data_IF_314268089617
#
_entry.id   IF_314268089617
#
_cell.length_a   1.000
_cell.length_b   1.000
_cell.length_c   1.000
_cell.angle_alpha   90.00
_cell.angle_beta   90.00
_cell.angle_gamma   90.00
#
_symmetry.space_group_name_H-M   'P 1'
#
loop_
_entity.id
_entity.type
_entity.pdbx_description
1 polymer ?
#
# COMPACT_ATOMS: atom_id res chain seq x y z
N UNK A 1 28.27 -37.52 21.68
CA UNK A 1 27.05 -37.00 22.39
C UNK A 1 26.75 -35.64 22.42
N UNK A 2 26.03 -34.71 21.70
CA UNK A 2 25.94 -33.43 21.53
C UNK A 2 26.77 -32.52 22.56
N UNK A 3 27.56 -31.58 22.11
CA UNK A 3 27.74 -30.51 22.85
C UNK A 3 26.38 -29.37 21.83
N UNK A 4 25.89 -28.84 23.05
CA UNK A 4 25.06 -27.76 23.43
C UNK A 4 25.57 -26.12 22.94
N UNK A 5 25.59 -26.01 21.48
CA UNK A 5 25.54 -24.91 20.70
C UNK A 5 23.94 -24.15 21.17
N UNK A 6 23.61 -23.16 22.23
CA UNK A 6 22.89 -21.86 22.95
C UNK A 6 23.16 -20.92 21.88
N UNK A 7 22.69 -20.72 20.88
CA UNK A 7 22.98 -19.60 20.36
C UNK A 7 21.72 -18.66 20.32
N UNK A 8 22.32 -18.05 21.53
CA UNK A 8 20.84 -16.67 22.28
C UNK A 8 20.67 -15.98 21.47
N UNK A 9 19.88 -16.03 20.70
CA UNK A 9 19.47 -15.08 19.68
C UNK A 9 19.07 -13.79 20.46
N UNK A 10 19.52 -12.46 20.03
CA UNK A 10 19.20 -11.31 20.82
C UNK A 10 17.55 -10.73 20.74
N UNK A 11 17.55 -10.48 21.92
CA UNK A 11 15.96 -9.66 21.87
C UNK A 11 15.68 -9.01 20.96
N UNK A 12 14.58 -8.69 20.41
CA UNK A 12 13.68 -7.76 19.57
C UNK A 12 13.84 -6.71 20.16
N UNK A 13 14.08 -6.26 21.49
CA UNK A 13 14.39 -4.63 21.98
C UNK A 13 15.66 -4.51 21.51
N UNK A 14 16.93 -5.24 21.71
CA UNK A 14 18.45 -5.46 21.55
C UNK A 14 18.61 -5.20 19.99
N UNK A 15 17.76 -5.56 19.33
CA UNK A 15 17.92 -5.23 17.62
C UNK A 15 17.46 -4.25 17.35
N UNK A 16 16.25 -3.76 18.23
CA UNK A 16 15.44 -2.30 17.62
C UNK A 16 16.78 -1.24 18.13
N UNK A 17 17.11 -1.06 19.79
CA UNK A 17 18.28 -0.14 20.06
C UNK A 17 19.31 -0.58 19.38
N UNK A 18 19.97 -1.37 18.50
CA UNK A 18 20.67 -1.44 17.74
C UNK A 18 20.84 -0.32 16.52
N UNK A 19 19.41 -0.98 15.95
CA UNK A 19 19.01 -0.45 14.38
C UNK A 19 18.60 1.49 14.98
N UNK A 20 18.65 1.34 15.90
CA UNK A 20 18.35 3.02 16.56
C UNK A 20 19.32 4.03 16.31
N UNK A 21 20.27 3.08 17.02
CA UNK A 21 21.94 3.59 17.21
C UNK A 21 22.19 4.11 15.66
N UNK A 22 22.11 3.05 15.00
CA UNK A 22 22.92 2.96 13.60
C UNK A 22 22.37 4.12 12.86
N UNK A 23 21.16 3.95 12.94
CA UNK A 23 20.21 5.41 11.99
C UNK A 23 20.80 6.71 12.59
N UNK A 24 20.85 6.69 13.98
CA UNK A 24 20.76 8.20 14.31
C UNK A 24 22.48 8.38 14.02
N UNK A 25 23.74 7.90 14.05
CA UNK A 25 25.04 7.81 13.68
C UNK A 25 24.69 8.15 11.81
N UNK A 26 23.94 7.17 11.41
CA UNK A 26 23.87 8.04 9.74
C UNK A 26 22.98 9.38 9.42
N UNK A 27 22.51 9.69 10.36
CA UNK A 27 22.08 11.26 10.27
C UNK A 27 22.75 12.40 10.85
N UNK A 28 24.18 11.72 11.62
CA UNK A 28 24.91 12.42 12.30
C UNK A 28 26.66 12.29 11.08
N UNK A 29 26.15 11.70 10.27
CA UNK A 29 26.99 12.00 8.64
C UNK A 29 26.84 12.56 8.24
N UNK A 30 25.25 12.43 7.84
CA UNK A 30 24.80 13.48 6.85
C UNK A 30 24.75 15.10 7.36
N UNK A 31 24.54 15.46 8.81
CA UNK A 31 25.08 16.78 9.27
C UNK A 31 26.30 17.03 8.99
N UNK A 32 27.08 15.94 9.03
CA UNK A 32 29.00 16.58 8.57
C UNK A 32 28.79 16.86 6.93
N UNK A 33 28.06 16.00 6.35
CA UNK A 33 28.41 16.40 4.85
C UNK A 33 27.80 17.52 4.22
N UNK A 34 26.98 18.03 5.26
CA UNK A 34 26.03 19.24 5.06
C UNK A 34 26.70 20.60 5.21
N UNK A 35 27.96 20.45 6.69
CA UNK A 35 28.53 21.31 6.77
C UNK A 35 29.72 21.44 6.04
N UNK A 36 30.49 20.38 5.91
CA UNK A 36 31.35 20.44 4.41
C UNK A 36 30.62 20.95 2.82
N UNK A 37 29.66 20.63 2.46
CA UNK A 37 28.43 21.35 1.73
C UNK A 37 28.59 22.78 1.27
N UNK A 38 28.49 23.42 3.05
CA UNK A 38 28.18 24.77 3.18
C UNK A 38 29.23 25.81 3.10
N UNK A 39 30.58 24.83 3.65
CA UNK A 39 32.03 25.33 3.37
C UNK A 39 31.99 25.27 2.27
N UNK A 40 32.13 24.69 1.34
CA UNK A 40 32.75 24.80 0.09
C UNK A 40 31.79 25.43 -0.95
N UNK A 41 30.63 25.38 -0.73
CA UNK A 41 29.59 27.14 -0.76
C UNK A 41 30.21 28.41 -0.69
N UNK A 42 30.89 28.71 0.49
CA UNK A 42 31.33 29.42 0.57
C UNK A 42 32.11 30.18 0.48
N UNK A 43 33.57 29.37 0.47
CA UNK A 43 34.62 29.30 -0.67
C UNK A 43 34.33 29.66 -2.07
N UNK A 44 33.03 28.82 -2.63
CA UNK A 44 32.95 29.08 -3.86
C UNK A 44 32.41 30.40 -4.56
N UNK A 45 32.16 31.25 -3.04
CA UNK A 45 31.24 31.97 -3.27
C UNK A 45 32.54 33.57 -3.22
N UNK A 46 33.25 32.92 -2.50
CA UNK A 46 34.28 34.30 -2.46
C UNK A 46 35.26 33.81 -3.59
N UNK A 47 35.63 32.87 -3.95
CA UNK A 47 36.66 32.59 -5.60
C UNK A 47 35.64 33.73 -6.82
N UNK A 48 34.27 33.24 -6.58
CA UNK A 48 33.42 33.99 -7.98
C UNK A 48 33.40 35.58 -7.58
N UNK A 49 33.61 36.02 -5.96
CA UNK A 49 33.62 37.67 -6.00
C UNK A 49 35.03 37.91 -6.55
N UNK A 50 35.97 36.96 -6.57
CA UNK A 50 37.18 37.57 -6.44
C UNK A 50 37.77 37.75 -8.09
N UNK A 51 37.11 36.99 -9.28
CA UNK A 51 36.72 36.55 -10.42
C UNK A 51 36.24 37.37 -11.05
N UNK A 52 34.90 37.75 -10.47
CA UNK A 52 33.55 39.36 -11.08
C UNK A 52 34.62 40.11 -10.68
N UNK A 53 34.98 41.01 -9.17
CA UNK A 53 35.59 41.88 -8.97
C UNK A 53 36.17 42.60 -10.18
N UNK A 54 36.15 43.90 -10.54
CA UNK A 54 36.38 44.61 -11.77
C UNK A 54 38.30 44.52 -11.22
N UNK A 55 38.43 44.36 -12.36
CA UNK A 55 40.45 44.78 -12.78
C UNK A 55 40.02 46.65 -12.14
N UNK A 56 40.88 46.63 -11.02
CA UNK A 56 40.77 48.02 -10.60
C UNK A 56 41.74 48.36 -9.89
N UNK A 57 42.89 49.09 -10.68
CA UNK A 57 44.10 49.52 -10.22
C UNK A 57 44.81 49.62 -9.08
N UNK A 58 45.86 49.08 -9.71
CA UNK A 58 47.33 49.17 -8.56
C UNK A 58 48.40 48.18 -9.17
N UNK A 59 49.13 48.73 -9.93
CA UNK A 59 50.69 48.48 -10.96
C UNK A 59 51.13 47.01 -10.13
N UNK A 60 51.49 45.91 -10.76
CA UNK A 60 52.62 45.32 -10.32
C UNK A 60 52.25 43.81 -10.77
N UNK A 61 53.42 43.85 -12.02
CA UNK A 61 54.01 42.62 -12.82
C UNK A 61 54.19 41.76 -11.63
N UNK A 62 53.39 40.79 -11.70
CA UNK A 62 54.32 39.47 -10.70
C UNK A 62 52.95 38.75 -10.43
N UNK A 63 51.88 38.82 -10.17
CA UNK A 63 51.06 37.48 -9.87
C UNK A 63 49.99 37.50 -10.38
N UNK A 64 49.70 37.12 -11.53
CA UNK A 64 48.81 36.40 -12.85
C UNK A 64 48.79 34.73 -11.76
N UNK A 65 48.13 34.54 -10.81
CA UNK A 65 47.87 33.84 -10.11
C UNK A 65 46.44 33.44 -10.67
N UNK A 66 46.24 32.41 -11.88
CA UNK A 66 45.06 32.26 -12.00
C UNK A 66 44.33 32.15 -11.56
N UNK A 67 43.29 33.09 -11.99
CA UNK A 67 41.90 33.17 -12.08
C UNK A 67 41.33 32.27 -12.66
N UNK A 68 40.22 31.79 -11.96
CA UNK A 68 39.57 30.47 -12.41
C UNK A 68 38.58 30.58 -13.35
N UNK A 69 38.33 30.55 -14.29
CA UNK A 69 37.51 30.67 -15.30
C UNK A 69 35.57 30.79 -14.55
N UNK A 70 35.23 32.03 -14.34
CA UNK A 70 33.78 31.86 -13.83
C UNK A 70 32.95 31.33 -14.31
N UNK A 71 32.73 31.17 -15.53
CA UNK A 71 32.01 29.33 -15.99
C UNK A 71 32.09 28.15 -14.91
N UNK A 72 33.50 28.07 -14.79
CA UNK A 72 33.97 26.53 -14.17
C UNK A 72 33.45 26.82 -12.60
N UNK A 73 33.65 28.04 -11.91
CA UNK A 73 33.36 27.99 -10.88
C UNK A 73 31.35 27.98 -10.86
N UNK A 74 30.72 28.86 -11.93
CA UNK A 74 29.54 28.61 -11.54
C UNK A 74 28.86 27.10 -12.00
N UNK A 75 29.49 26.47 -12.59
CA UNK A 75 29.16 24.83 -12.54
C UNK A 75 28.91 24.24 -11.47
N UNK A 76 30.88 24.52 -10.89
CA UNK A 76 30.85 23.74 -9.48
C UNK A 76 30.09 24.14 -8.30
N UNK A 77 29.54 25.48 -8.26
CA UNK A 77 28.72 26.10 -7.46
C UNK A 77 26.83 24.96 -8.16
N UNK A 78 27.07 25.43 -9.14
CA UNK A 78 25.82 24.31 -9.36
C UNK A 78 25.28 22.92 -8.36
N UNK A 79 26.62 22.20 -9.18
CA UNK A 79 27.01 20.84 -8.58
C UNK A 79 26.69 20.58 -7.20
N UNK A 80 27.32 21.36 -5.98
CA UNK A 80 27.65 21.73 -4.99
C UNK A 80 26.29 22.13 -4.28
N UNK A 81 25.57 23.09 -4.20
CA UNK A 81 24.16 22.98 -4.65
C UNK A 81 22.96 21.86 -4.71
N UNK A 82 22.99 21.11 -5.81
CA UNK A 82 22.63 19.72 -6.19
C UNK A 82 22.59 19.09 -4.56
N UNK A 83 24.15 19.04 -4.81
CA UNK A 83 24.41 17.74 -3.78
C UNK A 83 23.96 18.25 -2.64
N UNK A 84 23.64 19.28 -2.10
CA UNK A 84 23.77 19.53 -0.26
C UNK A 84 21.98 19.56 -0.86
N UNK A 85 21.14 19.70 -1.45
CA UNK A 85 19.65 19.48 -1.77
C UNK A 85 19.50 17.81 -1.60
N UNK A 86 20.18 17.07 -2.32
CA UNK A 86 20.26 15.67 -1.86
C UNK A 86 20.37 14.97 -0.78
N UNK A 87 21.27 15.43 -0.19
CA UNK A 87 21.88 14.92 0.95
C UNK A 87 20.77 15.52 1.83
N UNK A 88 20.37 16.82 1.56
CA UNK A 88 19.04 17.17 3.07
C UNK A 88 17.85 16.51 2.64
N UNK A 89 17.62 15.75 1.39
CA UNK A 89 16.51 15.13 1.23
C UNK A 89 16.34 13.96 1.65
N UNK A 90 17.56 13.04 1.59
CA UNK A 90 18.23 12.14 2.21
C UNK A 90 17.90 11.41 3.34
N UNK A 91 18.46 12.75 4.07
CA UNK A 91 18.59 12.96 5.47
C UNK A 91 17.29 13.18 5.85
N UNK A 92 16.38 14.03 5.76
CA UNK A 92 14.74 13.80 5.95
C UNK A 92 14.10 12.39 5.82
N UNK A 93 14.44 11.79 4.44
CA UNK A 93 13.66 10.90 4.41
C UNK A 93 14.00 9.52 5.35
N UNK A 94 15.54 9.88 5.76
CA UNK A 94 15.66 8.93 7.09
C UNK A 94 15.13 9.18 8.27
N UNK A 95 14.70 10.39 8.36
CA UNK A 95 14.19 11.49 9.26
C UNK A 95 13.03 10.42 9.50
N UNK A 96 11.80 10.58 8.43
CA UNK A 96 10.97 10.31 8.31
C UNK A 96 10.30 8.29 8.73
N UNK A 97 11.40 7.78 8.60
CA UNK A 97 11.31 6.77 8.48
C UNK A 97 12.06 6.00 9.54
N UNK A 98 12.44 6.97 10.67
CA UNK A 98 12.80 6.85 12.36
C UNK A 98 11.24 7.30 12.91
N UNK A 99 10.76 8.30 12.47
CA UNK A 99 9.69 8.68 12.98
C UNK A 99 8.40 7.43 12.46
N UNK A 100 8.18 7.00 11.86
CA UNK A 100 7.39 6.00 11.16
C UNK A 100 7.75 4.74 12.36
N UNK A 101 8.85 4.19 12.14
CA UNK A 101 9.14 2.98 12.96
C UNK A 101 8.93 3.23 14.36
N UNK A 102 8.84 4.40 14.86
CA UNK A 102 8.33 5.00 16.25
C UNK A 102 6.87 4.81 16.42
N UNK A 103 6.23 5.42 15.36
CA UNK A 103 4.99 5.37 15.33
C UNK A 103 4.06 3.83 15.53
N UNK A 104 4.77 2.84 14.92
CA UNK A 104 4.93 1.52 14.57
C UNK A 104 5.18 1.37 16.01
N UNK A 105 6.18 0.90 16.42
CA UNK A 105 6.69 0.26 17.71
C UNK A 105 5.55 0.81 19.26
N UNK A 106 5.09 1.77 18.67
CA UNK A 106 4.18 2.42 20.24
C UNK A 106 5.12 2.82 21.20
N UNK A 107 6.16 3.11 20.86
CA UNK A 107 7.24 3.48 22.16
C UNK A 107 6.79 4.65 23.47
N UNK A 108 6.26 3.67 23.95
CA UNK A 108 6.23 5.18 25.42
C UNK A 108 7.62 4.97 25.77
N UNK A 109 7.68 6.25 26.57
CA UNK A 109 9.25 7.17 26.48
C UNK A 109 9.42 6.37 27.98
N UNK A 110 10.81 5.42 28.09
CA UNK A 110 11.37 5.33 29.13
C UNK A 110 10.38 6.50 30.52
N UNK A 111 10.06 5.58 31.63
CA UNK A 111 9.66 6.32 32.98
C UNK A 111 11.27 7.40 33.17
N UNK A 112 10.96 8.77 32.76
CA UNK A 112 11.96 9.71 32.97
C UNK A 112 12.08 10.47 31.72
N UNK A 113 11.83 10.57 30.51
CA UNK A 113 12.18 10.93 29.23
C UNK A 113 11.11 11.88 28.95
N UNK A 114 9.91 12.75 29.66
CA UNK A 114 9.14 13.38 29.15
C UNK A 114 8.86 13.73 27.84
N UNK A 115 9.92 14.25 27.22
CA UNK A 115 10.33 15.06 25.83
C UNK A 115 10.40 13.35 24.70
N UNK A 116 9.90 12.54 24.77
CA UNK A 116 9.80 11.60 23.24
C UNK A 116 8.83 10.63 22.91
N UNK A 117 7.45 11.83 23.31
CA UNK A 117 6.20 11.53 22.43
C UNK A 117 6.53 10.93 21.15
N UNK A 118 5.32 9.81 21.12
CA UNK A 118 5.36 9.14 19.59
C UNK A 118 5.18 10.23 18.68
N UNK A 119 5.70 10.37 17.10
CA UNK A 119 5.60 11.43 16.34
C UNK A 119 4.11 11.32 15.69
N UNK A 120 3.48 12.56 15.53
CA UNK A 120 2.38 12.45 14.82
C UNK A 120 2.28 12.65 13.15
N UNK A 121 0.95 11.87 12.97
CA UNK A 121 1.04 12.34 11.40
C UNK A 121 1.20 13.39 10.64
N UNK A 122 0.65 14.65 12.05
CA UNK A 122 0.96 16.16 11.00
C UNK A 122 2.31 16.45 11.14
N UNK A 123 2.99 15.98 11.99
CA UNK A 123 4.88 16.23 12.22
C UNK A 123 5.37 15.26 10.62
N UNK A 124 4.73 14.24 10.66
CA UNK A 124 5.58 13.54 9.16
C UNK A 124 4.73 14.26 7.81
N UNK A 125 3.82 14.69 8.13
CA UNK A 125 3.12 15.59 6.60
C UNK A 125 4.13 16.90 6.42
N UNK A 126 4.89 17.91 7.60
CA UNK A 126 5.34 18.77 8.05
C UNK A 126 6.60 18.65 7.44
N UNK A 127 7.15 17.44 7.30
CA UNK A 127 8.61 16.92 7.06
C UNK A 127 8.33 17.01 5.40
N UNK A 128 6.85 16.09 5.07
CA UNK A 128 6.99 15.64 3.57
C UNK A 128 7.02 17.36 2.98
N UNK A 129 6.20 17.99 3.80
CA UNK A 129 6.52 19.62 3.16
C UNK A 129 7.51 20.46 2.87
N UNK A 130 8.63 19.71 3.69
CA UNK A 130 10.32 19.91 3.97
C UNK A 130 10.91 19.57 2.89
N UNK A 131 10.46 18.54 2.53
CA UNK A 131 10.84 17.60 1.47
C UNK A 131 10.33 18.20 0.26
N UNK A 132 9.29 18.45 -0.18
CA UNK A 132 8.95 18.92 -1.41
C UNK A 132 9.44 20.08 -1.95
N UNK A 133 10.03 21.10 -1.10
CA UNK A 133 10.65 22.40 -1.12
C UNK A 133 12.01 21.86 -1.58
N UNK A 134 12.36 20.83 -1.39
CA UNK A 134 13.34 20.97 -1.57
C UNK A 134 14.19 20.53 -2.64
N UNK A 135 13.06 19.35 -3.02
CA UNK A 135 12.82 19.00 -4.42
C UNK A 135 12.24 19.99 -5.59
N UNK A 136 11.63 21.10 -5.49
CA UNK A 136 10.90 22.01 -6.42
C UNK A 136 12.82 22.58 -6.41
N UNK A 137 13.42 23.25 -5.13
CA UNK A 137 14.58 23.65 -5.54
C UNK A 137 15.72 23.10 -6.57
N UNK A 138 15.74 21.49 -6.37
CA UNK A 138 16.26 20.56 -6.87
C UNK A 138 15.71 20.70 -8.46
N UNK A 139 14.76 20.34 -8.84
CA UNK A 139 14.38 20.80 -10.02
C UNK A 139 14.18 21.97 -10.66
N UNK A 140 14.12 23.17 -9.98
CA UNK A 140 15.03 24.57 -10.75
C UNK A 140 16.17 24.61 -10.89
N UNK A 141 16.93 23.59 -10.59
CA UNK A 141 18.35 23.93 -10.63
C UNK A 141 18.66 22.74 -11.69
N UNK A 142 18.01 21.93 -12.00
CA UNK A 142 17.96 20.80 -13.06
C UNK A 142 17.28 21.49 -14.75
N UNK A 143 18.19 21.94 -15.36
CA UNK A 143 18.21 22.12 -16.60
C UNK A 143 17.29 21.15 -17.69
N UNK A 144 17.01 21.65 -18.38
CA UNK A 144 16.68 20.47 -20.08
C UNK A 144 18.15 20.48 -20.63
N UNK A 145 19.17 20.52 -20.30
CA UNK A 145 20.75 20.16 -21.21
C UNK A 145 21.26 19.40 -19.51
N UNK A 146 20.88 19.09 -18.81
CA UNK A 146 21.47 18.23 -17.60
C UNK A 146 21.00 16.72 -18.08
N UNK A 147 21.63 15.59 -17.31
CA UNK A 147 21.25 14.25 -16.97
C UNK A 147 19.78 13.89 -16.97
N UNK A 148 19.22 13.66 -18.00
CA UNK A 148 17.78 13.33 -18.00
C UNK A 148 17.09 12.81 -17.24
N UNK A 149 18.20 11.62 -16.57
CA UNK A 149 18.00 10.63 -15.97
C UNK A 149 17.83 11.13 -14.18
N UNK A 150 18.32 12.22 -14.01
CA UNK A 150 18.43 13.12 -12.45
C UNK A 150 17.14 13.82 -12.79
N UNK A 151 16.80 14.40 -13.89
CA UNK A 151 15.58 15.11 -13.50
C UNK A 151 13.98 14.23 -13.05
N UNK A 152 14.11 12.62 -14.27
CA UNK A 152 13.66 11.68 -13.95
C UNK A 152 13.37 11.00 -12.40
N UNK A 153 14.24 11.23 -11.94
CA UNK A 153 14.58 10.58 -10.63
C UNK A 153 13.88 11.65 -9.80
N UNK A 154 14.18 13.03 -9.89
CA UNK A 154 13.69 14.26 -8.83
C UNK A 154 12.08 13.99 -9.07
N UNK A 155 11.12 14.26 -10.44
CA UNK A 155 9.84 14.26 -10.73
C UNK A 155 9.41 12.56 -10.24
N UNK A 156 9.53 11.89 -10.32
CA UNK A 156 9.33 10.33 -9.15
C UNK A 156 9.06 10.59 -7.31
N UNK A 157 10.67 11.37 -7.22
CA UNK A 157 10.45 11.61 -5.38
C UNK A 157 9.84 12.67 -5.45
N UNK A 158 8.99 13.49 -6.64
CA UNK A 158 8.23 14.90 -5.92
C UNK A 158 7.26 14.36 -5.35
N UNK A 159 6.77 13.41 -6.66
CA UNK A 159 5.00 12.61 -6.47
C UNK A 159 5.20 11.17 -5.58
N UNK A 160 6.59 10.57 -5.37
CA UNK A 160 6.59 10.07 -4.01
C UNK A 160 6.18 10.89 -3.02
N UNK A 161 6.90 12.05 -2.73
CA UNK A 161 6.34 13.14 -1.78
C UNK A 161 5.13 13.58 -1.38
N UNK A 162 4.62 13.72 -2.28
CA UNK A 162 2.88 14.43 -2.65
C UNK A 162 2.41 13.52 -2.10
N UNK A 163 2.20 12.33 -2.36
CA UNK A 163 1.67 11.18 -1.82
C UNK A 163 1.61 10.56 -0.60
N UNK A 164 2.64 10.73 0.10
CA UNK A 164 2.89 10.47 1.18
C UNK A 164 2.66 11.78 2.20
N UNK A 165 2.47 13.06 1.71
CA UNK A 165 2.17 14.04 2.73
C UNK A 165 1.07 14.04 2.67
N UNK A 166 -0.19 14.15 1.30
CA UNK A 166 -1.86 13.93 1.30
C UNK A 166 -1.66 12.53 2.25
N UNK A 167 -1.30 11.69 2.35
CA UNK A 167 -2.01 10.65 2.95
C UNK A 167 -1.70 10.45 4.46
N UNK A 168 -0.83 11.56 5.24
CA UNK A 168 -0.42 11.80 6.29
C UNK A 168 -1.37 13.25 6.63
N UNK A 169 -1.63 14.24 5.98
CA UNK A 169 -2.70 14.96 6.08
C UNK A 169 -3.99 13.78 6.57
N UNK A 170 -4.58 13.05 5.88
CA UNK A 170 -5.64 12.02 5.46
C UNK A 170 -5.71 11.79 6.94
N UNK A 171 -4.38 11.03 7.63
CA UNK A 171 -4.70 10.04 8.49
C UNK A 171 -4.69 11.00 10.04
N UNK A 172 -4.59 12.51 9.86
CA UNK A 172 -4.22 13.50 10.86
C UNK A 172 -5.95 14.12 10.79
N UNK A 173 -7.01 14.10 9.38
CA UNK A 173 -8.08 13.86 8.88
C UNK A 173 -8.97 13.04 10.05
N UNK A 174 -8.17 11.80 10.15
CA UNK A 174 -9.13 10.51 10.42
C UNK A 174 -9.24 10.62 12.12
N UNK A 175 -7.95 11.27 12.71
CA UNK A 175 -7.75 11.34 14.16
C UNK A 175 -8.87 12.37 15.13
N UNK A 176 -8.64 13.20 13.93
CA UNK A 176 -10.09 14.22 14.11
C UNK A 176 -11.02 14.26 13.95
N UNK A 177 -11.80 12.94 13.46
CA UNK A 177 -13.28 12.68 13.19
C UNK A 177 -13.77 13.26 12.06
N UNK A 178 -12.50 13.94 11.04
CA UNK A 178 -13.21 14.66 10.29
C UNK A 178 -13.29 13.58 8.52
N UNK A 179 -14.03 13.00 8.85
CA UNK A 179 -14.09 11.48 7.71
C UNK A 179 -14.63 12.22 6.56
N UNK A 180 -15.51 13.41 6.26
CA UNK A 180 -15.23 13.88 4.36
C UNK A 180 -13.61 14.30 3.97
N UNK A 181 -13.43 14.98 4.76
CA UNK A 181 -12.05 15.41 4.39
C UNK A 181 -10.90 14.54 4.07
N UNK A 182 -11.03 13.50 4.95
CA UNK A 182 -9.88 12.43 4.91
C UNK A 182 -10.32 11.36 4.06
N UNK A 183 -11.44 11.34 2.95
CA UNK A 183 -11.73 10.51 2.27
C UNK A 183 -11.21 11.11 1.25
N UNK A 184 -12.09 12.62 1.12
CA UNK A 184 -11.11 13.27 -0.47
C UNK A 184 -9.82 13.46 -0.23
N UNK A 185 -9.17 13.43 0.89
CA UNK A 185 -7.47 13.21 1.21
C UNK A 185 -6.76 12.00 0.41
N UNK A 186 -7.00 10.67 1.02
CA UNK A 186 -7.24 9.77 0.41
C UNK A 186 -7.56 9.31 -0.74
N UNK A 187 -8.29 9.76 -2.17
CA UNK A 187 -8.98 9.67 -2.93
C UNK A 187 -7.73 10.54 -3.81
N UNK A 188 -7.55 11.62 -3.59
CA UNK A 188 -6.13 12.58 -3.90
C UNK A 188 -5.10 11.95 -3.57
N UNK A 189 -4.68 11.12 -2.42
CA UNK A 189 -3.53 10.24 -2.72
C UNK A 189 -3.60 9.44 -3.32
N UNK A 190 -4.65 8.26 -4.38
CA UNK A 190 -4.71 7.27 -4.81
C UNK A 190 -4.19 7.66 -6.32
N UNK A 191 -4.34 9.46 -6.64
CA UNK A 191 -4.17 9.75 -8.13
C UNK A 191 -2.76 10.31 -7.99
N UNK A 192 -1.72 10.50 -6.92
CA UNK A 192 -0.77 10.57 -7.14
C UNK A 192 0.08 9.73 -7.16
N UNK A 193 -0.54 8.48 -6.41
CA UNK A 193 -0.16 7.14 -6.36
C UNK A 193 -0.42 6.38 -8.58
N UNK A 194 -1.24 6.24 -8.69
CA UNK A 194 -1.50 6.42 -10.22
C UNK A 194 -0.98 7.55 -11.13
N UNK A 195 -0.54 8.47 -10.55
CA UNK A 195 0.61 9.55 -11.81
C UNK A 195 2.03 9.51 -11.39
N UNK A 196 2.24 8.34 -10.04
CA UNK A 196 3.47 7.67 -10.36
C UNK A 196 3.72 6.63 -10.68
N UNK A 197 2.82 5.83 -10.96
CA UNK A 197 3.43 4.19 -11.37
C UNK A 197 3.40 4.82 -13.17
N UNK A 198 2.42 6.25 -13.65
CA UNK A 198 2.87 6.22 -15.18
C UNK A 198 3.96 6.94 -15.27
N UNK A 199 4.79 7.92 -14.37
CA UNK A 199 6.48 8.10 -14.69
C UNK A 199 7.01 6.71 -14.04
N UNK A 200 6.83 6.36 -14.01
CA UNK A 200 7.34 4.54 -13.28
C UNK A 200 7.57 3.82 -14.47
N UNK A 201 6.43 3.76 -15.36
CA UNK A 201 6.54 3.06 -16.72
C UNK A 201 7.29 3.82 -17.77
N UNK A 202 7.69 4.95 -17.52
CA UNK A 202 8.29 5.84 -18.69
C UNK A 202 9.92 6.17 -17.98
N UNK A 203 10.41 5.88 -16.85
CA UNK A 203 11.82 5.79 -17.06
C UNK A 203 12.55 5.33 -16.97
N UNK A 204 13.48 6.02 -17.87
CA UNK A 204 14.93 5.73 -18.61
C UNK A 204 15.59 4.31 -17.65
N UNK A 205 15.99 3.67 -18.29
CA UNK A 205 16.92 2.37 -17.73
C UNK A 205 17.91 3.08 -16.64
N UNK A 206 18.50 3.99 -16.87
CA UNK A 206 19.75 5.36 -16.00
C UNK A 206 18.75 5.03 -14.75
N UNK A 207 17.86 6.41 -14.93
CA UNK A 207 16.96 7.01 -14.10
C UNK A 207 16.69 5.01 -13.01
N UNK A 208 15.90 4.35 -13.39
CA UNK A 208 15.25 3.46 -12.96
C UNK A 208 16.44 2.37 -11.97
N UNK A 209 17.64 2.78 -12.43
CA UNK A 209 18.73 1.70 -12.19
C UNK A 209 19.34 2.60 -10.39
N UNK A 210 18.70 4.04 -9.99
CA UNK A 210 19.44 5.28 -8.85
C UNK A 210 18.68 4.14 -8.01
N UNK A 211 19.60 4.32 -6.68
CA UNK A 211 19.80 3.93 -5.44
C UNK A 211 18.37 4.35 -5.22
N UNK A 212 18.52 5.59 -4.96
CA UNK A 212 16.80 6.49 -4.64
C UNK A 212 15.63 6.61 -5.36
N UNK A 213 15.59 6.31 -6.62
CA UNK A 213 14.53 5.88 -7.68
C UNK A 213 13.80 4.41 -7.10
N UNK A 214 14.98 3.35 -6.70
CA UNK A 214 14.61 2.01 -6.57
C UNK A 214 14.14 2.21 -5.36
N UNK A 215 14.39 2.94 -4.25
CA UNK A 215 13.84 3.36 -2.92
C UNK A 215 12.30 3.83 -2.61
N UNK A 216 12.19 5.02 -3.42
CA UNK A 216 10.74 5.48 -4.07
C UNK A 216 9.84 4.63 -4.25
N UNK A 217 10.55 3.96 -5.21
CA UNK A 217 9.44 2.42 -5.77
C UNK A 217 8.76 1.55 -4.54
N UNK A 218 9.59 1.15 -3.93
CA UNK A 218 9.47 0.47 -2.94
C UNK A 218 8.57 1.09 -1.47
N UNK A 219 8.81 2.85 -1.64
CA UNK A 219 8.01 3.59 -0.41
C UNK A 219 6.38 4.13 -1.11
N UNK A 220 6.56 3.87 -2.56
CA UNK A 220 5.05 4.34 -3.67
C UNK A 220 4.29 2.58 -3.28
N UNK A 221 5.11 1.53 -3.57
CA UNK A 221 4.58 0.05 -3.56
C UNK A 221 4.04 -0.10 -2.04
N UNK A 222 4.75 0.20 -0.89
CA UNK A 222 4.17 -0.02 0.46
C UNK A 222 2.89 1.04 0.68
N UNK A 223 2.81 2.29 0.17
CA UNK A 223 1.99 3.09 0.58
C UNK A 223 0.65 2.65 -0.46
N UNK A 224 0.68 2.45 -1.52
CA UNK A 224 -0.42 1.70 -2.12
C UNK A 224 -0.93 0.66 -1.47
N UNK A 225 -0.43 -0.42 -0.92
CA UNK A 225 -0.81 -1.05 0.21
C UNK A 225 -1.31 -0.42 1.25
N UNK A 226 -0.66 0.35 1.96
CA UNK A 226 -1.61 1.34 3.09
C UNK A 226 -2.68 1.63 3.05
N UNK A 227 -3.25 2.22 1.77
CA UNK A 227 -4.33 3.33 1.30
C UNK A 227 -5.44 1.98 1.55
N UNK A 228 -5.05 0.87 0.55
CA UNK A 228 -6.53 -0.02 1.19
C UNK A 228 -7.11 0.09 1.71
N UNK A 229 -6.26 -0.03 3.23
CA UNK A 229 -6.40 -0.64 4.54
C UNK A 229 -6.76 0.51 4.88
N UNK A 230 -6.02 2.02 4.97
CA UNK A 230 -6.86 3.39 5.48
C UNK A 230 -8.06 3.57 5.16
N UNK A 231 -8.44 3.29 3.64
CA UNK A 231 -9.86 3.73 3.41
C UNK A 231 -11.41 2.96 3.85
N UNK A 232 -10.61 1.28 4.22
CA UNK A 232 -11.33 0.72 5.00
C UNK A 232 -11.69 0.95 6.20
N UNK A 233 -10.79 1.34 7.04
CA UNK A 233 -10.48 1.86 8.51
C UNK A 233 -11.55 2.99 8.56
N UNK A 234 -11.43 4.13 7.56
CA UNK A 234 -11.73 5.39 7.60
C UNK A 234 -13.66 4.66 7.10
N UNK A 235 -13.76 4.01 6.55
CA UNK A 235 -15.32 3.62 6.38
C UNK A 235 -15.89 3.23 7.43
N UNK A 236 -14.94 2.34 8.33
CA UNK A 236 -15.41 1.58 9.76
C UNK A 236 -15.78 2.46 10.50
N UNK A 237 -14.82 3.08 10.45
CA UNK A 237 -14.52 4.27 11.76
C UNK A 237 -15.97 5.40 11.83
N UNK A 238 -16.22 5.69 10.41
CA UNK A 238 -17.05 6.41 9.98
C UNK A 238 -18.51 6.12 10.46
N UNK A 239 -19.10 4.77 9.82
CA UNK A 239 -20.16 3.66 10.47
C UNK A 239 -20.36 3.77 12.10
N UNK A 240 -19.02 3.82 12.64
CA UNK A 240 -19.48 3.42 14.15
C UNK A 240 -20.01 5.00 14.34
N UNK A 241 -19.47 5.83 14.31
CA UNK A 241 -19.60 7.15 14.33
C UNK A 241 -21.16 7.69 14.12
N UNK A 242 -21.51 7.00 13.18
CA UNK A 242 -22.97 7.36 12.70
C UNK A 242 -23.71 6.79 13.25
N UNK A 243 -23.90 5.22 14.11
CA UNK A 243 -24.00 4.55 14.52
C UNK A 243 -24.35 4.63 16.16
N UNK A 244 -23.05 5.67 16.72
CA UNK A 244 -23.37 6.36 18.05
C UNK A 244 -23.81 7.49 18.11
N UNK A 245 -24.36 8.29 16.95
CA UNK A 245 -25.13 9.39 17.04
C UNK A 245 -26.13 9.23 16.92
N UNK A 246 -27.06 8.35 16.29
CA UNK A 246 -28.41 7.57 15.87
C UNK A 246 -28.63 7.01 17.25
N UNK A 247 -27.95 7.15 17.97
CA UNK A 247 -28.59 6.51 19.48
C UNK A 247 -29.23 7.83 19.82
N UNK A 248 -30.92 7.25 20.25
CA UNK A 248 -31.51 8.08 21.08
C UNK A 248 -30.75 8.41 22.41
N UNK A 249 -30.96 9.47 22.52
CA UNK A 249 -30.53 10.15 23.97
C UNK A 249 -31.79 9.97 25.18
N UNK A 250 -31.58 9.12 25.77
CA UNK A 250 -32.28 8.67 26.62
C UNK A 250 -32.62 6.92 26.84
N UNK A 251 -31.85 6.52 26.25
CA UNK A 251 -31.44 4.77 26.12
C UNK A 251 -30.68 4.53 27.29
N UNK A 252 -30.39 4.07 28.61
CA UNK A 252 -29.19 3.83 29.09
C UNK A 252 -28.85 2.47 28.87
N UNK A 253 -27.99 2.04 29.17
CA UNK A 253 -27.28 0.89 28.85
C UNK A 253 -27.65 -0.51 29.66
N UNK A 254 -28.81 0.02 30.30
CA UNK A 254 -29.92 -1.23 30.84
C UNK A 254 -31.05 -1.08 29.67
N UNK A 255 -31.58 -0.08 29.36
CA UNK A 255 -32.56 0.19 27.50
C UNK A 255 -31.97 -0.78 26.59
N UNK A 256 -30.50 -0.86 26.58
CA UNK A 256 -30.00 -1.79 25.54
C UNK A 256 -29.96 -2.90 25.58
N UNK A 257 -30.01 -3.58 27.24
CA UNK A 257 -30.17 -4.66 27.14
C UNK A 257 -31.43 -5.06 26.98
N UNK A 258 -32.55 -4.23 27.48
CA UNK A 258 -34.01 -4.05 27.12
C UNK A 258 -34.33 -4.33 25.55
N UNK A 259 -33.34 -3.76 24.46
CA UNK A 259 -33.48 -3.86 23.11
C UNK A 259 -32.95 -4.65 22.47
N UNK A 260 -32.52 -5.95 23.59
CA UNK A 260 -31.72 -7.42 23.42
C UNK A 260 -32.56 -7.92 22.43
N UNK A 261 -31.92 -8.59 20.79
CA UNK A 261 -32.08 -9.33 20.26
C UNK A 261 -33.44 -10.01 20.08
N UNK A 262 -35.10 -9.12 19.89
CA UNK A 262 -36.01 -9.54 19.83
C UNK A 262 -35.93 -9.26 18.20
N UNK A 263 -35.34 -8.07 17.53
CA UNK A 263 -35.65 -7.82 16.18
C UNK A 263 -34.68 -9.07 15.42
N UNK A 264 -34.68 -10.23 15.42
CA UNK A 264 -34.43 -11.37 14.75
C UNK A 264 -34.65 -12.89 16.12
N UNK A 265 -36.32 -13.10 16.06
CA UNK A 265 -37.11 -14.61 16.60
C UNK A 265 -36.31 -15.15 15.93
N UNK A 266 -35.48 -15.71 14.81
CA UNK A 266 -34.89 -16.34 14.33
C UNK A 266 -33.83 -17.02 15.31
N UNK A 267 -34.23 -18.41 15.47
CA UNK A 267 -33.00 -18.81 15.95
C UNK A 267 -31.58 -19.48 15.18
N UNK A 268 -31.68 -18.92 13.97
CA UNK A 268 -30.68 -19.48 12.76
C UNK A 268 -30.36 -18.50 11.78
N UNK A 269 -29.54 -17.90 11.42
CA UNK A 269 -28.72 -16.66 10.60
C UNK A 269 -29.96 -16.96 9.14
N UNK A 270 -30.61 -18.09 8.75
CA UNK A 270 -31.21 -18.33 8.25
C UNK A 270 -32.51 -17.81 8.07
N UNK A 271 -33.05 -17.55 9.18
CA UNK A 271 -34.24 -16.77 9.47
C UNK A 271 -34.31 -15.20 9.80
N UNK A 272 -33.28 -14.70 9.88
CA UNK A 272 -32.52 -13.24 9.91
C UNK A 272 -31.75 -12.49 8.68
N UNK A 273 -32.36 -13.03 7.32
CA UNK A 273 -31.49 -12.81 6.35
C UNK A 273 -31.79 -11.39 5.97
N UNK A 274 -33.07 -10.91 6.58
CA UNK A 274 -33.65 -9.49 5.62
C UNK A 274 -33.21 -8.71 7.04
N UNK A 275 -32.54 -9.02 8.55
CA UNK A 275 -32.15 -8.01 9.11
C UNK A 275 -30.39 -8.29 9.65
N UNK A 276 -29.90 -7.04 9.49
CA UNK A 276 -28.78 -6.83 9.69
C UNK A 276 -28.41 -6.73 11.32
N UNK A 277 -27.63 -7.86 12.18
CA UNK A 277 -27.46 -8.51 13.32
C UNK A 277 -26.29 -8.21 13.30
N UNK A 278 -25.91 -7.33 14.12
CA UNK A 278 -24.07 -6.77 14.31
C UNK A 278 -24.36 -7.69 15.44
N UNK A 279 -23.21 -8.59 15.70
CA UNK A 279 -22.98 -9.41 16.08
C UNK A 279 -21.36 -8.96 16.89
N UNK A 280 -21.12 -7.84 17.40
CA UNK A 280 -20.15 -7.91 18.16
C UNK A 280 -20.07 -9.37 19.13
N UNK A 281 -19.21 -9.56 18.67
CA UNK A 281 -18.47 -11.30 19.71
C UNK A 281 -18.53 -10.20 20.69
N UNK A 282 -19.85 -11.54 21.68
CA UNK A 282 -20.20 -11.51 23.34
C UNK A 282 -18.48 -11.58 24.13
N UNK A 283 -18.62 -10.77 25.03
CA UNK A 283 -17.36 -10.63 25.60
C UNK A 283 -17.02 -11.31 26.56
N UNK A 284 -17.25 -12.73 26.45
CA UNK A 284 -16.98 -13.81 26.99
C UNK A 284 -16.61 -14.90 25.90
N UNK A 285 -15.11 -15.36 26.01
CA UNK A 285 -15.19 -17.17 25.07
C UNK A 285 -16.06 -18.06 25.16
N UNK A 286 -17.65 -18.26 25.23
CA UNK A 286 -18.50 -19.16 24.81
C UNK A 286 -18.34 -18.78 23.03
N UNK A 287 -17.25 -19.82 22.17
CA UNK A 287 -17.54 -20.09 20.55
C UNK A 287 -19.35 -19.61 20.69
N UNK A 288 -19.40 -18.88 19.77
CA UNK A 288 -20.79 -18.55 19.21
C UNK A 288 -20.82 -19.55 17.92
N UNK A 289 -21.21 -20.82 18.27
CA UNK A 289 -21.87 -21.64 16.92
C UNK A 289 -22.55 -20.87 16.11
N UNK A 290 -22.74 -20.22 15.11
CA UNK A 290 -23.53 -19.43 14.17
C UNK A 290 -24.67 -20.90 14.15
N UNK A 291 -25.43 -21.13 14.05
CA UNK A 291 -26.17 -22.17 13.58
C UNK A 291 -26.51 -21.49 12.55
N UNK A 292 -26.32 -21.79 11.11
CA UNK A 292 -26.49 -21.54 10.24
C UNK A 292 -27.80 -22.02 9.75
N UNK A 293 -28.16 -23.41 9.96
CA UNK A 293 -29.18 -24.08 9.67
C UNK A 293 -29.68 -24.84 10.64
N UNK A 294 -31.31 -25.38 10.81
CA UNK A 294 -31.48 -26.32 11.67
C UNK A 294 -31.13 -27.47 11.14
N UNK A 295 -30.79 -28.53 11.96
CA UNK A 295 -30.44 -29.76 12.15
C UNK A 295 -31.20 -30.26 12.90
N UNK A 296 -32.30 -31.47 11.96
CA UNK A 296 -31.77 -32.12 10.58
C UNK A 296 -32.75 -31.20 10.22
N UNK A 297 -32.10 -30.92 8.59
CA UNK A 297 -33.30 -29.89 7.59
C UNK A 297 -34.04 -30.51 7.46
N UNK A 298 -35.17 -29.70 7.31
CA UNK A 298 -36.90 -30.21 7.13
C UNK A 298 -37.06 -30.80 5.56
N UNK A 299 -36.51 -31.84 5.35
CA UNK A 299 -36.20 -32.47 4.22
C UNK A 299 -37.76 -33.08 3.93
N UNK A 300 -38.47 -32.72 2.98
CA UNK A 300 -40.21 -33.18 2.59
C UNK A 300 -39.47 -34.16 1.70
N UNK A 301 -40.32 -35.52 1.27
CA UNK A 301 -40.56 -36.52 0.39
C UNK A 301 -41.13 -35.56 -0.45
N UNK A 302 -40.39 -35.28 -1.82
CA UNK A 302 -40.84 -34.93 -2.40
C UNK A 302 -41.27 -36.02 -3.51
N UNK A 303 -42.68 -35.99 -3.59
CA UNK A 303 -43.12 -37.29 -4.82
C UNK A 303 -42.72 -37.28 -5.87
N UNK A 304 -41.42 -37.98 -6.45
CA UNK A 304 -40.96 -38.74 -7.58
C UNK A 304 -42.19 -38.78 -8.16
N UNK A 305 -42.69 -37.95 -9.74
CA UNK A 305 -43.24 -38.46 -10.53
C UNK A 305 -43.85 -39.62 -10.89
N UNK A 306 -44.87 -40.13 -10.83
CA UNK A 306 -45.42 -41.52 -10.78
C UNK A 306 -44.88 -42.05 -12.18
N UNK A 307 -44.69 -43.41 -11.71
CA UNK A 307 -43.59 -43.76 -12.77
C UNK A 307 -45.10 -44.17 -14.08
N UNK A 308 -44.93 -44.05 -15.11
CA UNK A 308 -45.96 -44.70 -16.00
C UNK A 308 -44.59 -45.00 -17.31
N UNK A 309 -45.12 -46.62 -16.62
CA UNK A 309 -44.37 -47.54 -17.88
C UNK A 309 -45.34 -47.88 -19.05
N UNK A 310 -44.58 -47.48 -20.41
CA UNK A 310 -45.30 -47.52 -21.73
C UNK A 310 -45.26 -48.99 -22.10
N UNK A 311 -46.80 -49.47 -21.38
CA UNK A 311 -46.94 -51.00 -22.14
C UNK A 311 -47.46 -51.13 -23.69
N UNK A 312 -47.32 -49.65 -24.32
CA UNK A 312 -47.62 -50.13 -25.44
C UNK A 312 -46.62 -50.51 -26.26
N UNK A 313 -45.36 -49.88 -25.87
CA UNK A 313 -43.77 -50.90 -26.55
C UNK A 313 -43.65 -52.25 -26.22
N UNK A 314 -44.30 -52.78 -25.77
CA UNK A 314 -44.59 -54.41 -25.14
C UNK A 314 -45.62 -54.61 -26.13
N UNK A 315 -46.72 -54.17 -26.91
CA UNK A 315 -47.55 -54.95 -27.88
C UNK A 315 -47.13 -54.77 -29.66
N UNK A 316 -45.65 -54.12 -29.39
CA UNK A 316 -45.06 -54.09 -30.61
C UNK A 316 -43.83 -55.44 -30.97
N UNK A 317 -45.03 -56.30 -31.60
CA UNK A 317 -44.29 -57.44 -31.98
C UNK A 317 -44.26 -57.17 -33.70
N UNK A 318 -43.84 -58.33 -34.23
CA UNK A 318 -43.18 -58.57 -35.37
C UNK A 318 -43.95 -58.90 -36.44
N UNK A 319 -44.80 -58.41 -37.15
CA UNK A 319 -45.61 -58.86 -38.18
C UNK A 319 -45.91 -60.33 -38.30
N UNK A 320 -46.18 -61.39 -38.75
CA UNK A 320 -46.01 -62.56 -39.05
C UNK A 320 -45.15 -62.73 -40.89
N UNK A 321 -44.28 -63.03 -40.72
CA UNK A 321 -43.43 -62.78 -42.30
C UNK A 321 -43.81 -64.33 -42.68
N UNK A 322 -44.33 -65.02 -42.43
CA UNK A 322 -45.14 -66.31 -43.11
C UNK A 322 -45.59 -66.33 -44.77
N UNK A 323 -45.55 -64.93 -45.23
CA UNK A 323 -46.21 -64.69 -46.45
C UNK A 323 -45.33 -64.53 -47.18
N UNK A 324 -44.13 -63.75 -46.83
CA UNK A 324 -43.51 -63.47 -47.66
C UNK A 324 -41.92 -64.17 -47.35
N UNK A 325 -42.57 -65.75 -47.14
CA UNK A 325 -41.02 -66.60 -47.23
C UNK A 325 -41.77 -67.58 -48.80
N UNK A 326 -40.38 -67.59 -49.62
CA UNK A 326 -40.99 -67.70 -51.34
C UNK A 326 -40.94 -69.49 -50.68
N UNK A 327 -41.75 -69.83 -50.92
CA UNK A 327 -41.99 -71.54 -51.00
C UNK A 327 -41.06 -72.02 -52.35
N UNK A 328 -39.59 -73.01 -52.14
CA UNK A 328 -39.30 -73.24 -53.17
C UNK A 328 -39.82 -74.35 -53.82
N UNK A 329 -40.45 -73.71 -54.98
CA UNK A 329 -40.75 -74.65 -55.82
C UNK A 329 -40.10 -75.89 -56.15
N UNK A 330 -40.45 -77.05 -55.38
CA UNK A 330 -40.14 -78.81 -55.92
C UNK A 330 -40.83 -78.90 -56.94
N UNK A 331 -40.19 -78.47 -58.51
CA UNK A 331 -40.49 -79.36 -59.70
C UNK A 331 -40.23 -80.91 -59.86
N UNK A 332 -41.30 -81.33 -60.71
CA UNK A 332 -41.56 -82.89 -60.83
C UNK A 332 -40.77 -83.60 -61.31
N UNK A 333 -39.45 -83.35 -61.54
CA UNK A 333 -38.76 -83.69 -62.85
C UNK A 333 -37.14 -84.84 -61.25
N UNK A 334 -37.35 -84.49 -60.02
CA UNK A 334 -36.57 -85.35 -59.45
C UNK A 334 -37.22 -86.54 -58.70
N UNK A 335 -38.13 -87.14 -59.56
CA UNK A 335 -38.50 -88.71 -59.22
C UNK A 335 -38.44 -89.70 -60.54
N UNK A 336 -37.32 -89.25 -61.28
CA UNK A 336 -37.18 -90.75 -61.92
C UNK A 336 -35.49 -90.71 -61.87
N UNK A 337 -34.69 -90.13 -61.07
CA UNK A 337 -33.23 -90.22 -60.89
C UNK A 337 -32.77 -90.45 -59.67
N UNK A 338 -33.03 -91.46 -58.60
CA UNK A 338 -32.61 -91.31 -57.36
C UNK A 338 -33.03 -92.36 -56.72
N UNK A 339 -32.21 -93.60 -57.35
CA UNK A 339 -31.63 -94.96 -56.03
C UNK A 339 -31.11 -94.33 -55.16
#
# INVERSE_FOLDING_TARGET
GAADADGGQPSAQARAGRKGKQQDAVLELYDQLLVEDNDALELLKADLKLSTGKEGRGGGAGASARAADPTHLLLLQRHFQLRKLRHTVRRHVLMLSHMRDRMATGSTPPAGAADRRAPTAEELSRVYTVVLQHLAEMSALLDAAEDAADIESVDLASLSAKAHRTYYIAASCMSAGKWRHARALLDRTAEHLADADTVVQTLSAQAAAMEDTIADRARLAALTAELAGARCRLRASEMLQTMEAQQPAGLSQDSMAALSLERGAGKYVLDNLDAFVCTALPPSGAHNELTLLPSPLGFETVPCKPLLFDVARNAVTLPDLSVHQKQERRGLFGRIWGR
#
